data_IF_493282595955
#
_entry.id   IF_493282595955
#
_cell.length_a   1.000
_cell.length_b   1.000
_cell.length_c   1.000
_cell.angle_alpha   90.00
_cell.angle_beta   90.00
_cell.angle_gamma   90.00
#
_symmetry.space_group_name_H-M   'P 1'
#
loop_
_entity.id
_entity.type
_entity.pdbx_description
1 polymer ?
#
# COMPACT_ATOMS: atom_id res chain seq x y z
N UNK A 1 -12.01 -31.38 -3.69
CA UNK A 1 -12.84 -30.48 -3.55
C UNK A 1 -13.17 -29.32 -4.94
N UNK A 2 -13.54 -29.22 -5.55
CA UNK A 2 -14.08 -28.36 -6.14
C UNK A 2 -14.53 -26.93 -5.24
N UNK A 3 -13.81 -25.77 -5.72
CA UNK A 3 -14.77 -24.53 -5.13
C UNK A 3 -14.97 -23.90 -6.44
N UNK A 4 -16.33 -23.48 -6.45
CA UNK A 4 -17.06 -23.35 -7.48
C UNK A 4 -16.15 -21.82 -7.61
N UNK A 5 -16.19 -21.22 -8.92
CA UNK A 5 -15.88 -19.89 -8.56
C UNK A 5 -16.86 -18.64 -8.71
N UNK A 6 -16.89 -17.98 -8.00
CA UNK A 6 -18.10 -16.64 -8.03
C UNK A 6 -18.49 -16.13 -8.93
N UNK A 7 -19.83 -16.18 -10.15
CA UNK A 7 -19.81 -15.36 -10.91
C UNK A 7 -20.38 -13.84 -10.82
N UNK A 8 -19.59 -13.55 -11.27
CA UNK A 8 -20.03 -11.88 -11.30
C UNK A 8 -21.28 -11.34 -11.86
N UNK A 9 -21.96 -10.62 -10.74
CA UNK A 9 -23.14 -10.26 -10.80
C UNK A 9 -23.84 -9.18 -11.85
N UNK A 10 -22.51 -8.62 -12.32
CA UNK A 10 -22.85 -7.58 -14.11
C UNK A 10 -21.41 -8.57 -14.69
N UNK A 11 -21.44 -9.64 -15.20
CA UNK A 11 -20.93 -9.84 -16.65
C UNK A 11 -20.81 -8.88 -17.86
N UNK A 12 -21.65 -8.30 -17.93
CA UNK A 12 -21.13 -7.34 -18.95
C UNK A 12 -20.54 -6.22 -18.61
N UNK A 13 -19.69 -5.84 -17.42
CA UNK A 13 -18.87 -5.06 -16.96
C UNK A 13 -17.87 -5.55 -16.44
N UNK A 14 -17.70 -7.00 -16.93
CA UNK A 14 -16.23 -7.13 -16.26
C UNK A 14 -15.13 -6.10 -16.83
N UNK A 15 -14.35 -5.99 -15.61
CA UNK A 15 -13.09 -4.80 -15.92
C UNK A 15 -12.11 -4.94 -16.74
N UNK A 16 -11.97 -4.37 -17.36
CA UNK A 16 -10.43 -4.76 -18.35
C UNK A 16 -9.70 -3.39 -18.37
N UNK A 17 -8.23 -3.32 -18.11
CA UNK A 17 -7.53 -2.06 -18.17
C UNK A 17 -6.82 -2.13 -19.28
N UNK A 18 -7.32 -1.11 -19.59
CA UNK A 18 -6.26 -0.35 -20.60
C UNK A 18 -5.46 0.16 -21.34
N UNK A 19 -4.55 0.94 -19.95
CA UNK A 19 -3.85 1.10 -19.79
C UNK A 19 -2.65 0.88 -18.93
N UNK A 20 -1.77 1.35 -18.46
CA UNK A 20 -0.83 0.88 -17.35
C UNK A 20 -1.49 0.45 -15.99
N UNK A 21 -0.98 -0.67 -14.95
CA UNK A 21 -1.97 -0.70 -13.71
C UNK A 21 -0.74 -0.97 -13.04
N UNK A 22 -1.67 -0.99 -11.60
CA UNK A 22 -0.48 -1.64 -10.45
C UNK A 22 -1.37 -2.62 -9.86
N UNK A 23 -0.60 -3.60 -9.46
CA UNK A 23 -0.96 -4.65 -8.66
C UNK A 23 -0.78 -4.82 -7.47
N UNK A 24 -1.87 -5.38 -6.58
CA UNK A 24 -1.20 -5.64 -4.96
C UNK A 24 -1.18 -7.37 -4.69
N UNK A 25 -0.28 -7.35 -4.11
CA UNK A 25 -0.01 -8.80 -3.66
C UNK A 25 -0.87 -9.88 -2.74
N UNK A 26 -1.54 -10.19 -2.93
CA UNK A 26 -2.47 -11.10 -2.14
C UNK A 26 -1.93 -11.13 -0.42
N UNK A 27 -0.77 -11.47 -0.11
CA UNK A 27 -0.24 -11.89 0.96
C UNK A 27 -0.43 -10.76 2.03
N UNK A 28 -0.31 -9.11 0.96
CA UNK A 28 -0.75 -8.10 2.17
C UNK A 28 -1.81 -8.36 3.54
N UNK A 29 -2.70 -8.90 2.90
CA UNK A 29 -3.70 -9.12 4.06
C UNK A 29 -3.95 -10.74 4.15
N UNK A 30 -3.17 -11.88 3.73
CA UNK A 30 -3.74 -13.04 3.91
C UNK A 30 -2.58 -13.56 4.77
N UNK A 31 -1.51 -12.44 5.18
CA UNK A 31 0.08 -13.17 5.85
C UNK A 31 -0.08 -11.91 6.69
N UNK A 32 -0.86 -11.20 7.18
CA UNK A 32 -1.06 -10.37 8.03
C UNK A 32 -0.09 -9.20 7.61
N UNK A 33 0.25 -9.11 6.84
CA UNK A 33 1.13 -7.48 6.61
C UNK A 33 0.41 -6.44 7.08
N UNK A 34 -0.65 -6.29 6.71
CA UNK A 34 -1.73 -5.33 7.16
C UNK A 34 -1.67 -5.11 8.53
N UNK A 35 -1.61 -5.81 9.71
CA UNK A 35 -2.03 -5.98 11.00
C UNK A 35 -1.17 -4.78 11.80
N UNK A 36 -1.82 -4.39 12.44
CA UNK A 36 -1.29 -3.35 12.82
C UNK A 36 -1.43 -1.60 12.69
N UNK A 37 -1.46 -1.73 10.85
CA UNK A 37 -1.25 0.14 10.41
C UNK A 37 -2.72 0.28 10.74
N UNK A 38 -2.59 1.82 11.17
CA UNK A 38 -3.34 2.46 10.79
C UNK A 38 -4.21 2.63 9.64
N UNK A 39 -5.33 3.02 9.27
CA UNK A 39 -5.91 3.85 8.01
C UNK A 39 -5.57 4.34 7.09
N UNK A 40 -4.95 5.54 8.08
CA UNK A 40 -3.50 6.13 6.67
C UNK A 40 -2.49 5.54 6.29
N UNK A 41 -2.13 4.49 7.35
CA UNK A 41 -0.84 4.35 6.74
C UNK A 41 -1.47 2.80 5.82
N UNK A 42 -2.43 2.49 5.96
CA UNK A 42 -2.86 1.46 4.95
C UNK A 42 -3.12 1.99 3.59
N UNK A 43 -3.90 3.54 3.72
CA UNK A 43 -4.41 4.27 2.26
C UNK A 43 -2.67 4.82 1.53
N UNK A 44 -1.92 5.35 2.43
CA UNK A 44 -0.90 5.88 1.80
C UNK A 44 0.00 5.19 1.06
N UNK A 45 -0.23 3.22 1.79
CA UNK A 45 0.62 2.52 1.11
C UNK A 45 -0.24 1.92 -0.07
N UNK A 46 -1.59 2.41 -0.09
CA UNK A 46 -2.18 1.91 -1.21
C UNK A 46 -2.29 2.82 -2.36
N UNK A 47 -1.74 3.79 -1.94
CA UNK A 47 -2.01 4.78 -2.80
C UNK A 47 -0.39 4.60 -3.56
N UNK A 48 0.41 4.65 -3.07
CA UNK A 48 1.49 4.60 -3.54
C UNK A 48 2.00 2.72 -4.31
N UNK A 49 1.44 2.16 -3.93
CA UNK A 49 1.06 1.10 -4.87
C UNK A 49 0.50 1.58 -6.33
N UNK A 50 -0.47 2.33 -6.36
CA UNK A 50 -1.65 2.84 -7.21
C UNK A 50 -0.73 3.50 -8.43
N UNK A 51 -0.15 4.54 -7.97
CA UNK A 51 1.08 5.34 -8.81
C UNK A 51 2.19 5.05 -9.40
N UNK A 52 2.79 3.98 -9.06
CA UNK A 52 4.15 3.16 -8.88
C UNK A 52 4.23 2.54 -10.26
N UNK A 53 5.35 2.61 -11.17
CA UNK A 53 5.31 1.67 -12.05
C UNK A 53 5.70 0.96 -12.11
N UNK A 54 6.25 -0.35 -12.70
CA UNK A 54 6.11 -1.74 -12.59
C UNK A 54 7.47 -2.23 -12.17
N UNK A 55 8.32 -1.33 -11.61
CA UNK A 55 9.51 -2.13 -10.41
C UNK A 55 8.90 -1.49 -8.87
N UNK A 56 7.56 -0.95 -8.57
CA UNK A 56 7.08 -0.19 -7.43
C UNK A 56 7.58 1.53 -7.47
N UNK A 57 8.40 1.79 -7.84
CA UNK A 57 8.89 3.33 -8.17
C UNK A 57 7.99 4.40 -8.12
N UNK A 58 7.72 5.09 -7.39
CA UNK A 58 7.33 6.58 -7.56
C UNK A 58 7.40 7.94 -7.11
N UNK A 59 7.86 9.10 -7.43
CA UNK A 59 7.79 10.30 -7.24
C UNK A 59 6.62 10.72 -6.85
N UNK A 60 5.78 11.32 -5.39
CA UNK A 60 5.39 12.18 -5.40
C UNK A 60 5.38 13.71 -4.13
N UNK A 61 5.26 14.38 -4.13
CA UNK A 61 5.71 15.10 -3.00
C UNK A 61 4.93 15.57 -1.93
N UNK A 62 4.95 15.58 -0.99
CA UNK A 62 4.37 15.59 -0.03
C UNK A 62 3.05 16.67 -0.13
N UNK A 63 3.10 17.65 -0.35
CA UNK A 63 1.63 18.17 -0.81
C UNK A 63 0.89 17.50 -1.81
N UNK A 64 1.11 16.75 -2.62
CA UNK A 64 0.37 15.57 -3.72
C UNK A 64 -0.45 14.98 -2.79
N UNK A 65 0.86 14.18 -2.08
CA UNK A 65 0.05 13.24 -1.15
C UNK A 65 -0.98 13.87 -0.13
N UNK A 66 -0.39 14.84 0.47
CA UNK A 66 -1.53 15.07 1.50
C UNK A 66 -2.73 15.44 0.80
N UNK A 67 -2.97 15.87 -0.51
CA UNK A 67 -4.30 16.41 -0.83
C UNK A 67 -4.47 15.22 -1.58
N UNK A 68 -4.34 14.04 -1.95
CA UNK A 68 -5.05 12.59 -2.22
C UNK A 68 -5.38 12.30 -0.90
N UNK A 69 -4.75 11.96 -0.19
CA UNK A 69 -5.18 11.44 1.07
C UNK A 69 -5.84 12.44 2.02
N UNK A 70 -6.30 13.68 2.02
CA UNK A 70 -6.85 14.28 2.65
C UNK A 70 -6.38 14.70 4.01
N UNK A 71 -4.55 14.71 4.08
CA UNK A 71 -4.03 14.99 5.37
C UNK A 71 -4.24 16.22 5.66
N UNK A 72 -4.53 17.01 7.09
CA UNK A 72 -4.02 18.31 7.41
C UNK A 72 -3.01 18.49 7.84
N UNK A 73 -2.02 17.88 8.29
CA UNK A 73 -1.09 18.08 9.37
C UNK A 73 0.08 17.24 8.73
N UNK A 74 1.56 17.75 8.58
CA UNK A 74 2.17 17.33 7.26
C UNK A 74 3.07 16.33 8.24
N UNK A 75 3.24 16.41 9.52
CA UNK A 75 3.57 15.45 10.60
C UNK A 75 2.83 14.02 10.29
N UNK A 76 1.42 13.74 9.58
CA UNK A 76 0.54 12.51 9.72
C UNK A 76 1.66 12.28 8.73
N UNK A 77 1.93 12.54 7.81
CA UNK A 77 2.20 11.92 6.49
C UNK A 77 3.74 11.47 7.08
N UNK A 78 4.33 12.02 7.54
CA UNK A 78 6.11 11.57 7.36
C UNK A 78 5.79 10.61 8.77
N UNK A 79 4.68 10.51 9.61
CA UNK A 79 4.85 9.17 10.36
C UNK A 79 4.24 8.22 9.86
N UNK A 80 3.30 8.42 8.74
CA UNK A 80 3.01 7.14 7.97
C UNK A 80 3.78 6.25 7.29
N UNK A 81 4.65 7.68 6.41
CA UNK A 81 5.88 7.08 6.14
C UNK A 81 6.82 5.88 6.79
N UNK A 82 7.08 6.49 8.06
CA UNK A 82 8.35 5.92 8.40
C UNK A 82 7.91 5.11 9.05
N UNK A 83 6.29 4.45 9.48
CA UNK A 83 5.49 3.34 10.20
C UNK A 83 6.01 2.37 8.87
N UNK A 84 5.55 3.00 7.59
CA UNK A 84 5.58 1.80 6.17
C UNK A 84 6.94 1.38 5.96
N UNK A 85 8.12 2.20 6.23
CA UNK A 85 9.41 1.76 5.81
C UNK A 85 10.08 1.17 7.40
N UNK A 86 9.88 1.64 8.28
CA UNK A 86 10.23 0.42 9.57
C UNK A 86 9.58 -1.09 9.50
N UNK A 87 8.52 -1.20 9.07
CA UNK A 87 7.52 -2.70 8.65
C UNK A 87 8.46 -3.19 7.40
N UNK A 88 8.85 -2.33 6.29
CA UNK A 88 9.93 -2.66 5.38
C UNK A 88 8.92 -2.93 4.60
N UNK A 89 7.95 -2.10 4.15
CA UNK A 89 7.02 -2.57 3.37
C UNK A 89 7.11 -1.11 2.13
N UNK A 90 7.69 -0.22 2.13
CA UNK A 90 8.49 0.60 1.39
C UNK A 90 9.86 0.98 1.37
N UNK A 91 10.48 1.91 0.55
CA UNK A 91 11.72 2.44 1.08
C UNK A 91 11.15 3.87 -0.06
N UNK A 92 11.89 5.03 0.66
CA UNK A 92 12.28 6.47 0.06
C UNK A 92 13.14 7.09 0.50
N UNK A 93 13.59 7.71 -0.73
CA UNK A 93 14.93 8.02 -0.38
C UNK A 93 15.24 9.48 -1.44
N UNK A 94 15.14 10.66 -1.33
CA UNK A 94 15.23 11.86 -2.01
C UNK A 94 14.49 12.03 -2.73
N UNK A 95 12.92 11.92 -2.37
CA UNK A 95 11.86 12.14 -2.53
C UNK A 95 11.25 11.02 -3.22
N UNK A 96 12.08 9.72 -3.95
CA UNK A 96 11.81 8.51 -4.74
C UNK A 96 11.30 7.59 -3.69
N UNK A 97 10.08 7.21 -4.06
CA UNK A 97 9.51 5.88 -3.21
C UNK A 97 9.33 4.65 -3.99
N UNK A 98 9.72 3.68 -2.94
CA UNK A 98 9.51 2.20 -3.86
C UNK A 98 8.69 1.27 -2.82
N UNK A 99 8.14 0.61 -3.58
CA UNK A 99 7.07 -0.32 -2.81
C UNK A 99 7.97 -1.40 -3.28
N UNK A 100 8.41 -1.99 -1.86
CA UNK A 100 9.19 -3.27 -1.99
C UNK A 100 8.49 -4.81 -1.79
N UNK A 101 8.84 -5.70 -2.58
CA UNK A 101 8.57 -7.16 -2.24
C UNK A 101 8.28 -7.30 -0.86
N UNK A 102 7.13 -7.91 -0.49
CA UNK A 102 6.78 -8.64 0.69
C UNK A 102 8.15 -9.70 1.13
N UNK A 103 8.35 -9.45 2.31
CA UNK A 103 9.41 -9.92 2.75
C UNK A 103 8.80 -11.44 3.36
N UNK A 104 9.32 -12.58 3.80
CA UNK A 104 9.01 -13.91 4.24
C UNK A 104 7.73 -13.40 5.44
N UNK A 105 7.95 -12.74 6.16
CA UNK A 105 6.74 -12.61 7.64
C UNK A 105 6.85 -10.71 7.57
N UNK A 106 5.96 -10.85 7.93
CA UNK A 106 5.34 -9.48 8.50
C UNK A 106 6.49 -8.73 9.45
N UNK A 107 7.30 -7.96 9.36
CA UNK A 107 7.62 -6.96 10.21
C UNK A 107 7.27 -5.68 10.89
N UNK A 108 7.19 -5.97 11.87
CA UNK A 108 6.25 -5.31 13.15
C UNK A 108 6.80 -4.57 14.39
N UNK A 109 7.07 -3.39 14.63
CA UNK A 109 7.89 -2.15 15.44
C UNK A 109 7.29 -2.84 16.72
N UNK A 110 8.87 -3.00 17.74
CA UNK A 110 8.23 -3.59 19.43
C UNK A 110 7.18 -2.59 19.75
N UNK A 111 7.33 -1.48 19.32
CA UNK A 111 6.43 -0.53 20.09
C UNK A 111 5.07 -0.76 19.71
N UNK A 112 4.50 -1.35 19.06
CA UNK A 112 3.43 -1.39 18.40
C UNK A 112 2.43 -2.59 18.78
N UNK A 113 3.13 -3.86 19.69
CA UNK A 113 3.14 -4.72 20.11
C UNK A 113 1.83 -4.96 21.04
N UNK A 114 2.17 -3.99 21.39
CA UNK A 114 0.57 -3.66 22.90
C UNK A 114 -0.26 -2.80 22.69
N UNK A 115 0.21 -1.99 21.59
CA UNK A 115 -1.45 -0.94 20.99
C UNK A 115 -2.07 -1.05 20.76
#
# INVERSE_FOLDING_TARGET
>A
MLTKRPQPPRPDRIRSIRGSFSWIDHRFFRQGFDQGLTRLEKLLYLVLIAVSNRDGVSFYSDERLAELLEIRYPHELSGARNELMDRDLISFEQGIYQVLDLSSQPQTPGYRENG
#
